data_IF_792616794698
#
_entry.id   IF_792616794698
#
_cell.length_a   1.000
_cell.length_b   1.000
_cell.length_c   1.000
_cell.angle_alpha   90.00
_cell.angle_beta   90.00
_cell.angle_gamma   90.00
#
_symmetry.space_group_name_H-M   'P 1'
#
loop_
_entity.id
_entity.type
_entity.pdbx_description
1 polymer ?
#
# COMPACT_ATOMS: atom_id res chain seq x y z
N UNK A 1 -13.11 -27.67 -14.07
CA UNK A 1 -13.26 -26.61 -15.13
C UNK A 1 -12.56 -26.16 -16.26
N UNK A 2 -12.47 -27.20 -17.56
CA UNK A 2 -11.48 -27.03 -18.19
C UNK A 2 -12.33 -25.88 -19.34
N UNK A 3 -12.15 -24.73 -19.73
CA UNK A 3 -12.12 -24.15 -20.65
C UNK A 3 -11.18 -23.84 -22.21
N UNK A 4 -11.88 -23.94 -23.27
CA UNK A 4 -11.61 -24.04 -24.60
C UNK A 4 -11.59 -22.40 -24.93
N UNK A 5 -10.94 -22.31 -26.22
CA UNK A 5 -10.76 -21.06 -26.68
C UNK A 5 -11.92 -21.00 -27.83
N UNK A 6 -11.78 -20.19 -28.77
CA UNK A 6 -12.91 -19.90 -29.79
C UNK A 6 -12.40 -21.17 -30.96
N UNK A 7 -11.51 -21.67 -31.00
CA UNK A 7 -10.58 -22.48 -31.53
C UNK A 7 -10.82 -24.30 -31.24
N UNK A 8 -11.07 -24.58 -29.93
CA UNK A 8 -11.38 -25.61 -29.56
C UNK A 8 -9.99 -26.29 -28.84
N UNK A 9 -9.17 -24.96 -28.32
CA UNK A 9 -7.67 -25.47 -27.52
C UNK A 9 -7.84 -25.48 -26.37
N UNK A 10 -7.18 -25.92 -25.46
CA UNK A 10 -7.74 -25.74 -24.04
C UNK A 10 -6.62 -24.38 -23.84
N UNK A 11 -7.47 -23.49 -22.91
CA UNK A 11 -6.96 -22.31 -21.85
C UNK A 11 -6.09 -22.19 -21.44
N UNK A 12 -5.18 -22.43 -21.34
CA UNK A 12 -4.14 -22.11 -20.42
C UNK A 12 -4.26 -21.11 -19.37
N UNK A 13 -4.58 -21.68 -18.18
CA UNK A 13 -4.77 -20.05 -17.10
C UNK A 13 -3.35 -20.46 -16.46
N UNK A 14 -2.75 -18.84 -15.84
CA UNK A 14 -2.04 -18.59 -15.32
C UNK A 14 -2.40 -18.13 -13.57
N UNK A 15 -2.20 -18.21 -12.76
CA UNK A 15 -2.60 -17.69 -11.39
C UNK A 15 -1.45 -17.60 -10.52
N UNK A 16 -1.52 -16.40 -9.67
CA UNK A 16 -0.58 -16.11 -8.09
C UNK A 16 -0.71 -17.40 -6.76
N UNK A 17 -0.19 -17.54 -6.56
CA UNK A 17 -0.86 -17.95 -5.23
C UNK A 17 -0.05 -17.66 -3.75
N UNK A 18 -0.47 -17.13 -3.24
CA UNK A 18 0.44 -16.61 -1.98
C UNK A 18 0.01 -17.59 -0.55
N UNK A 19 0.88 -17.09 0.36
CA UNK A 19 0.52 -17.72 1.78
C UNK A 19 -0.91 -17.21 2.45
N UNK A 20 -2.08 -17.89 2.37
CA UNK A 20 -2.75 -17.51 3.52
C UNK A 20 -2.56 -17.14 4.77
N UNK A 21 -2.94 -15.70 5.22
CA UNK A 21 -2.51 -15.33 6.95
C UNK A 21 -3.56 -16.43 7.44
N UNK A 22 -3.01 -16.99 8.60
CA UNK A 22 -3.39 -18.10 9.47
C UNK A 22 -3.78 -17.33 10.69
N UNK A 23 -2.88 -16.20 11.00
CA UNK A 23 -2.72 -16.07 12.65
C UNK A 23 -4.10 -14.52 12.79
N UNK A 24 -4.78 -14.20 11.61
CA UNK A 24 -5.74 -13.00 12.31
C UNK A 24 -6.60 -13.06 10.70
N UNK A 25 -7.94 -13.11 11.55
CA UNK A 25 -9.20 -13.15 10.54
C UNK A 25 -9.59 -11.44 9.96
N UNK A 26 -8.76 -10.29 10.03
CA UNK A 26 -9.07 -9.66 9.23
C UNK A 26 -8.04 -8.91 9.00
N UNK A 27 -8.65 -8.47 7.26
CA UNK A 27 -7.53 -8.08 6.14
C UNK A 27 -8.38 -6.48 6.24
N UNK A 28 -7.36 -5.47 6.66
CA UNK A 28 -7.08 -4.38 6.18
C UNK A 28 -6.62 -3.72 5.10
N UNK A 29 -7.26 -2.58 4.33
CA UNK A 29 -7.04 -1.65 4.00
C UNK A 29 -6.59 -0.41 4.00
N UNK A 30 -5.26 -0.01 4.06
CA UNK A 30 -4.75 1.26 4.76
C UNK A 30 -4.61 2.55 4.31
N UNK A 31 -4.06 2.28 2.06
CA UNK A 31 -4.02 3.17 1.96
C UNK A 31 -4.82 2.50 0.23
N UNK A 32 -4.95 3.24 -0.50
CA UNK A 32 -5.37 2.78 -2.24
C UNK A 32 -4.40 3.34 -2.95
N UNK A 33 -4.70 3.09 -4.35
CA UNK A 33 -3.89 3.70 -5.41
C UNK A 33 -4.07 5.07 -6.11
N UNK A 34 -4.98 5.63 -5.36
CA UNK A 34 -5.45 6.76 -5.88
C UNK A 34 -5.60 7.94 -4.57
N UNK A 35 -5.91 8.14 -3.66
CA UNK A 35 -6.45 9.15 -2.62
C UNK A 35 -7.22 8.53 -1.33
N UNK A 36 -7.30 7.55 -0.65
CA UNK A 36 -7.75 6.86 0.01
C UNK A 36 -6.69 6.41 0.69
N UNK A 37 -6.85 6.99 1.97
CA UNK A 37 -6.23 6.51 3.67
C UNK A 37 -7.24 6.63 4.77
N UNK A 38 -6.68 5.41 5.06
CA UNK A 38 -7.44 5.13 6.69
C UNK A 38 -7.44 6.37 7.41
N UNK A 39 -8.39 6.71 7.87
CA UNK A 39 -8.66 7.78 8.35
C UNK A 39 -8.85 7.13 9.98
N UNK A 40 -8.62 8.50 11.19
CA UNK A 40 -8.52 8.06 12.81
C UNK A 40 -9.93 7.77 13.23
N UNK A 41 -10.92 7.99 12.37
CA UNK A 41 -12.25 7.44 12.69
C UNK A 41 -12.33 5.60 12.24
N UNK A 42 -11.83 5.46 11.31
CA UNK A 42 -11.77 4.46 10.53
C UNK A 42 -11.28 3.64 11.30
N UNK A 43 -9.59 3.71 11.70
CA UNK A 43 -9.01 2.78 12.36
C UNK A 43 -9.46 2.55 14.12
N UNK A 44 -9.76 3.53 14.49
CA UNK A 44 -10.60 3.53 15.89
C UNK A 44 -11.80 2.56 15.98
N UNK A 45 -12.67 3.06 14.98
CA UNK A 45 -13.49 1.63 14.72
C UNK A 45 -13.66 -0.32 14.18
N UNK A 46 -11.58 0.22 13.97
CA UNK A 46 -11.47 -1.32 13.43
C UNK A 46 -10.10 -1.99 14.56
N UNK A 47 -10.16 -0.81 16.03
CA UNK A 47 -9.76 -1.22 16.69
C UNK A 47 -7.73 -1.20 16.46
N UNK A 48 -7.20 -0.40 15.12
CA UNK A 48 -6.16 -0.12 14.76
C UNK A 48 -5.44 0.72 15.17
N UNK A 49 -4.21 0.78 15.99
CA UNK A 49 -3.36 1.66 16.23
C UNK A 49 -3.25 2.92 15.31
N UNK A 50 -3.52 3.83 15.53
CA UNK A 50 -3.34 5.14 14.44
C UNK A 50 -1.94 5.36 14.22
N UNK A 51 -0.94 4.74 15.20
CA UNK A 51 0.43 4.76 14.95
C UNK A 51 0.99 3.96 13.97
N UNK A 52 0.36 2.99 13.64
CA UNK A 52 0.29 1.95 12.26
C UNK A 52 0.32 2.92 10.91
N UNK A 53 -1.06 3.36 11.23
CA UNK A 53 -1.33 4.10 10.17
C UNK A 53 -0.50 5.28 10.10
N UNK A 54 -0.06 5.39 10.33
CA UNK A 54 0.74 6.96 10.38
C UNK A 54 2.45 6.03 9.84
N UNK A 55 3.20 4.99 10.43
CA UNK A 55 4.08 4.31 10.01
C UNK A 55 4.23 3.88 8.25
N UNK A 56 2.61 3.54 7.71
CA UNK A 56 2.24 2.88 6.74
C UNK A 56 2.21 3.95 5.81
N UNK A 57 1.70 5.35 6.19
CA UNK A 57 1.77 6.62 5.04
C UNK A 57 3.55 7.25 4.75
N UNK A 58 3.93 7.24 6.11
CA UNK A 58 5.62 7.38 5.68
C UNK A 58 6.81 6.55 5.42
N UNK A 59 6.09 5.08 5.33
CA UNK A 59 6.82 4.28 4.18
C UNK A 59 6.27 4.45 2.81
N UNK A 60 5.28 4.77 2.29
CA UNK A 60 4.75 5.27 0.76
C UNK A 60 6.00 6.37 1.01
N UNK A 61 5.79 7.61 1.46
CA UNK A 61 6.67 9.09 1.16
C UNK A 61 7.98 8.23 1.34
N UNK A 62 8.71 7.30 2.48
CA UNK A 62 10.46 6.91 2.10
C UNK A 62 10.35 6.14 0.88
N UNK A 63 9.77 5.33 0.18
CA UNK A 63 10.13 4.63 -1.18
C UNK A 63 9.95 5.50 -1.91
N UNK A 64 9.17 6.80 -2.12
CA UNK A 64 9.15 8.11 -2.70
C UNK A 64 10.69 8.55 -2.84
N UNK A 65 11.01 9.21 -1.18
CA UNK A 65 12.35 9.93 -1.44
C UNK A 65 13.45 8.82 -1.96
N UNK A 66 13.63 7.55 -0.99
CA UNK A 66 14.67 7.12 -1.47
C UNK A 66 15.13 6.65 -3.16
N UNK A 67 14.03 6.50 -3.69
CA UNK A 67 14.17 6.68 -5.05
C UNK A 67 14.13 7.59 -6.13
N UNK A 68 14.17 8.99 -5.64
CA UNK A 68 14.26 10.42 -6.10
C UNK A 68 13.46 10.45 -6.63
N UNK A 69 12.31 10.26 -5.89
CA UNK A 69 11.03 10.42 -6.73
C UNK A 69 10.66 9.79 -8.32
N UNK A 70 11.15 8.83 -8.49
CA UNK A 70 11.34 7.83 -9.43
C UNK A 70 10.02 6.21 -9.38
N UNK A 71 10.01 5.80 -8.06
CA UNK A 71 9.03 5.07 -7.41
C UNK A 71 7.88 5.54 -6.35
N UNK A 72 7.21 5.07 -6.11
CA UNK A 72 6.37 5.01 -4.92
C UNK A 72 5.45 3.98 -4.57
N UNK A 73 5.05 3.25 -3.42
CA UNK A 73 4.68 1.94 -3.03
C UNK A 73 3.51 2.49 -2.15
N UNK A 74 1.89 2.24 -2.46
CA UNK A 74 0.88 2.66 -2.19
C UNK A 74 0.20 1.49 -2.10
N UNK A 75 -1.35 1.30 -1.67
CA UNK A 75 -2.38 0.48 -1.70
C UNK A 75 -1.86 -0.90 -0.59
N UNK A 76 -1.41 -0.03 -0.07
CA UNK A 76 -1.00 -0.89 1.25
C UNK A 76 -1.70 -1.68 2.12
N UNK A 77 -1.73 -3.04 1.80
CA UNK A 77 -3.01 -3.59 2.91
C UNK A 77 -2.94 -5.47 3.16
N UNK A 78 -3.06 -5.78 4.14
CA UNK A 78 -3.14 -6.65 5.01
C UNK A 78 -3.44 -7.21 6.02
N UNK A 79 -2.66 -7.72 7.16
CA UNK A 79 -3.19 -8.28 8.10
C UNK A 79 -1.92 -7.43 9.23
N UNK A 80 -2.84 -7.74 10.68
CA UNK A 80 -2.15 -6.92 11.71
C UNK A 80 -2.18 -8.38 12.75
N UNK A 81 -0.93 -9.05 13.40
CA UNK A 81 -0.83 -9.84 14.39
C UNK A 81 -0.33 -9.12 15.21
N UNK A 82 -0.90 -9.71 16.96
CA UNK A 82 -0.42 -9.00 17.77
C UNK A 82 0.76 -10.22 18.23
N UNK A 83 1.88 -10.01 18.46
CA UNK A 83 2.78 -10.32 19.57
C UNK A 83 2.24 -10.61 21.05
N UNK A 84 3.04 -11.89 21.32
CA UNK A 84 2.87 -12.24 22.93
C UNK A 84 3.32 -10.91 23.88
N UNK A 85 4.31 -10.57 23.66
CA UNK A 85 5.00 -8.94 23.94
C UNK A 85 4.24 -7.73 23.84
N UNK A 86 3.13 -8.15 23.08
CA UNK A 86 2.22 -6.74 22.79
C UNK A 86 2.74 -5.89 22.12
N UNK A 87 3.71 -6.01 20.88
CA UNK A 87 3.81 -5.57 19.92
C UNK A 87 2.92 -6.04 18.63
N UNK A 88 2.71 -5.14 17.91
CA UNK A 88 1.57 -5.39 16.70
C UNK A 88 2.89 -5.83 15.03
N UNK A 89 2.87 -7.01 14.26
CA UNK A 89 3.22 -7.66 13.81
C UNK A 89 2.70 -7.46 11.98
N UNK A 90 3.15 -6.58 11.03
CA UNK A 90 2.31 -5.74 10.24
C UNK A 90 2.84 -6.74 8.89
N UNK A 91 1.71 -7.64 8.51
CA UNK A 91 2.22 -8.53 7.18
C UNK A 91 1.19 -7.55 6.22
N UNK A 92 1.86 -6.92 4.99
CA UNK A 92 1.32 -6.58 3.77
C UNK A 92 1.47 -7.34 2.83
N UNK A 93 0.40 -7.07 1.69
CA UNK A 93 0.80 -8.17 0.37
C UNK A 93 -0.45 -7.10 -0.89
N UNK A 94 -0.08 -7.56 -1.78
CA UNK A 94 -0.81 -6.88 -2.94
C UNK A 94 -0.69 -5.25 -3.28
N UNK A 95 0.93 -5.13 -3.20
CA UNK A 95 1.01 -3.39 -3.08
C UNK A 95 0.72 -3.00 -4.48
N UNK A 96 0.75 -1.30 -4.86
CA UNK A 96 0.84 -1.38 -6.06
C UNK A 96 1.97 -0.20 -5.95
N UNK A 97 2.50 -0.14 -7.73
CA UNK A 97 3.58 0.68 -7.59
C UNK A 97 3.32 1.85 -8.47
N UNK A 98 3.61 3.17 -8.14
CA UNK A 98 3.61 4.48 -8.95
C UNK A 98 4.76 4.11 -9.61
N UNK A 99 5.38 4.26 -10.60
CA UNK A 99 6.80 4.87 -11.28
C UNK A 99 6.60 5.93 -12.42
N UNK A 100 7.65 6.90 -12.63
CA UNK A 100 7.43 7.57 -13.35
C UNK A 100 7.46 6.67 -15.17
N UNK A 101 8.22 5.51 -14.72
CA UNK A 101 7.70 4.99 -16.74
C UNK A 101 6.50 3.49 -16.39
N UNK A 102 5.77 4.23 -16.89
CA UNK A 102 4.15 4.39 -17.26
C UNK A 102 3.51 2.60 -17.85
N UNK A 103 5.01 1.85 -18.27
CA UNK A 103 4.80 0.59 -18.81
C UNK A 103 5.31 -0.25 -17.97
N UNK A 104 5.72 0.07 -16.55
CA UNK A 104 6.50 -0.98 -15.54
C UNK A 104 4.69 -0.79 -14.62
N UNK A 105 4.79 -2.36 -13.57
CA UNK A 105 3.95 -2.42 -12.51
C UNK A 105 2.17 -2.83 -12.61
N UNK A 106 2.29 -2.99 -14.05
CA UNK A 106 0.73 -2.86 -14.77
C UNK A 106 -0.18 -1.78 -13.99
N UNK A 107 -1.22 -2.10 -14.59
CA UNK A 107 -2.43 -1.18 -14.52
C UNK A 107 -2.95 -0.34 -13.50
N UNK A 108 -2.12 -0.42 -12.76
CA UNK A 108 -2.54 0.12 -10.85
C UNK A 108 -1.08 0.86 -10.80
N UNK A 109 -0.16 1.14 -12.16
CA UNK A 109 0.49 2.07 -12.09
C UNK A 109 0.15 3.66 -12.65
N UNK A 110 -0.26 4.49 -11.77
CA UNK A 110 -0.88 5.79 -11.73
C UNK A 110 0.07 6.67 -12.24
N UNK A 111 1.64 6.42 -12.23
CA UNK A 111 2.55 7.21 -12.59
C UNK A 111 2.66 8.56 -11.58
N UNK A 112 3.53 9.62 -12.51
CA UNK A 112 3.47 10.78 -11.56
C UNK A 112 2.16 11.51 -10.77
N UNK A 113 1.00 11.38 -11.92
CA UNK A 113 -0.49 11.71 -11.64
C UNK A 113 -0.63 10.73 -9.56
N UNK A 114 -0.65 9.91 -9.95
CA UNK A 114 -0.92 8.53 -8.69
C UNK A 114 0.27 9.37 -7.34
N UNK A 115 1.31 9.54 -7.90
CA UNK A 115 2.24 10.17 -6.62
C UNK A 115 1.97 12.13 -6.51
N UNK A 116 1.49 12.48 -6.99
CA UNK A 116 0.92 13.84 -6.44
C UNK A 116 -0.35 13.84 -5.73
N UNK A 117 -1.59 12.70 -5.98
CA UNK A 117 -2.24 12.56 -5.67
C UNK A 117 -2.34 12.05 -4.08
N UNK A 118 -1.29 11.31 -3.74
CA UNK A 118 -0.89 11.10 -2.62
C UNK A 118 -0.44 12.01 -1.75
N UNK A 119 0.54 12.95 -2.34
CA UNK A 119 1.19 14.24 -1.85
C UNK A 119 0.00 14.99 -1.31
N UNK A 120 -1.01 15.26 -2.18
CA UNK A 120 -2.01 16.61 -2.34
C UNK A 120 -2.86 16.17 -0.70
N UNK A 121 -2.85 14.68 -0.51
CA UNK A 121 -4.09 14.20 0.61
C UNK A 121 -2.90 13.86 1.61
N UNK A 122 -1.48 13.71 1.23
CA UNK A 122 -0.64 13.34 2.67
C UNK A 122 -0.29 14.47 3.20
N UNK A 123 -0.36 13.95 4.66
CA UNK A 123 0.43 15.36 5.87
C UNK A 123 1.96 14.22 6.53
N UNK A 124 3.11 15.28 6.31
CA UNK A 124 3.99 14.53 7.18
C UNK A 124 3.91 14.84 8.09
N UNK A 125 4.08 12.91 9.22
CA UNK A 125 3.95 12.84 10.62
C UNK A 125 4.79 12.34 11.27
N UNK A 126 5.02 12.09 12.31
CA UNK A 126 5.74 11.52 13.35
C UNK A 126 7.52 10.94 12.66
N UNK A 127 6.82 10.16 11.80
CA UNK A 127 7.78 8.91 11.40
C UNK A 127 8.18 9.70 10.12
N UNK A 128 7.61 10.51 9.40
CA UNK A 128 8.42 11.22 8.12
C UNK A 128 9.42 12.34 8.50
N UNK A 129 9.17 13.22 9.72
CA UNK A 129 10.46 14.10 10.63
C UNK A 129 11.07 13.11 11.13
N UNK A 130 11.05 12.16 12.03
CA UNK A 130 12.22 11.27 11.85
C UNK A 130 13.31 10.46 10.70
N UNK A 131 12.71 10.24 9.95
CA UNK A 131 13.58 10.21 8.43
C UNK A 131 13.86 11.15 8.02
N UNK A 132 14.03 12.55 8.52
CA UNK A 132 14.21 13.95 7.53
C UNK A 132 13.42 14.30 6.44
N UNK A 133 12.36 13.13 6.13
CA UNK A 133 11.90 14.29 4.72
C UNK A 133 10.84 15.08 4.89
N UNK A 134 10.56 15.46 5.54
CA UNK A 134 9.50 17.15 5.90
C UNK A 134 9.71 17.70 4.71
N UNK A 135 8.28 17.12 3.75
CA UNK A 135 8.08 18.34 2.87
C UNK A 135 7.52 19.96 3.63
N UNK A 136 8.17 20.80 3.79
CA UNK A 136 7.20 21.81 4.19
C UNK A 136 6.68 22.49 2.78
N UNK A 137 5.25 22.16 2.75
CA UNK A 137 4.39 22.78 2.05
C UNK A 137 3.60 23.82 2.32
N UNK A 138 5.38 24.80 2.56
CA UNK A 138 4.60 26.28 1.96
C UNK A 138 5.12 26.83 1.26
N UNK A 139 4.15 27.07 -0.21
CA UNK A 139 3.57 27.96 -1.02
C UNK A 139 2.44 27.86 -1.30
#
# INVERSE_FOLDING_TARGET
MRETDENGKEKIRYLCAENRFRDSDKFHKFTNNATFFMTEANAKKEGIDLKLIEMLLAFSHFTYQESNGYLMIVDLQGVINCNEDGSNNLILTDPSIHSKNLLRFGKTNFGEKGMKNFFDEHRCNYFCKLLGFAFDNAK
#
